data_IF_406447540840
#
_entry.id   IF_406447540840
#
_cell.length_a   1.000
_cell.length_b   1.000
_cell.length_c   1.000
_cell.angle_alpha   90.00
_cell.angle_beta   90.00
_cell.angle_gamma   90.00
#
_symmetry.space_group_name_H-M   'P 1'
#
loop_
_entity.id
_entity.type
_entity.pdbx_description
1 polymer ?
#
# COMPACT_ATOMS: atom_id res chain seq x y z
N UNK A 1 11.39 2.40 -18.85
CA UNK A 1 10.14 1.77 -17.96
C UNK A 1 11.09 0.37 -17.78
N UNK A 2 11.26 0.08 -16.31
CA UNK A 2 12.25 -1.00 -15.32
C UNK A 2 11.94 -2.39 -15.54
N UNK A 3 10.20 -2.47 -14.91
CA UNK A 3 9.48 -3.99 -14.63
C UNK A 3 8.45 -4.56 -15.35
N UNK A 4 8.07 -3.58 -16.37
CA UNK A 4 7.04 -3.28 -17.02
C UNK A 4 5.63 -4.05 -16.74
N UNK A 5 5.47 -4.02 -15.16
CA UNK A 5 4.06 -4.46 -14.78
C UNK A 5 4.02 -3.54 -13.75
N UNK A 6 3.07 -3.43 -13.14
CA UNK A 6 3.19 -2.99 -11.57
C UNK A 6 3.19 -3.56 -10.38
N UNK A 7 3.52 -2.64 -9.07
CA UNK A 7 4.06 -3.93 -8.06
C UNK A 7 2.41 -4.87 -7.40
N UNK A 8 3.03 -5.89 -6.76
CA UNK A 8 1.99 -6.74 -6.50
C UNK A 8 2.28 -7.36 -4.95
N UNK A 9 1.26 -8.06 -4.35
CA UNK A 9 1.86 -8.50 -3.46
C UNK A 9 2.93 -9.22 -3.08
N UNK A 10 2.93 -10.10 -4.25
CA UNK A 10 4.61 -10.88 -3.98
C UNK A 10 5.77 -10.11 -4.92
N UNK A 11 5.49 -9.20 -5.64
CA UNK A 11 6.63 -8.26 -6.26
C UNK A 11 6.58 -6.87 -5.91
N UNK A 12 6.59 -6.16 -4.45
CA UNK A 12 6.55 -5.27 -4.26
C UNK A 12 8.11 -4.02 -3.95
N UNK A 13 8.24 -4.03 -5.63
CA UNK A 13 9.18 -3.41 -5.60
C UNK A 13 9.09 -1.60 -5.50
N UNK A 14 7.72 -1.10 -5.36
CA UNK A 14 7.77 0.00 -4.93
C UNK A 14 8.03 0.45 -3.08
N UNK A 15 7.91 -0.90 -2.37
CA UNK A 15 8.87 -1.54 -1.15
C UNK A 15 9.68 -1.04 -1.33
N UNK A 16 10.50 -1.81 -1.76
CA UNK A 16 11.80 -1.78 -2.13
C UNK A 16 12.67 -0.71 -2.23
N UNK A 17 12.26 -0.41 -3.65
CA UNK A 17 13.00 0.95 -4.10
C UNK A 17 12.44 2.31 -3.41
N UNK A 18 11.59 2.27 -3.22
CA UNK A 18 11.12 3.39 -2.62
C UNK A 18 11.24 3.57 -1.39
N UNK A 19 11.14 3.02 -0.40
CA UNK A 19 11.36 2.63 1.03
C UNK A 19 12.76 2.30 1.51
N UNK A 20 12.56 1.03 1.20
CA UNK A 20 13.57 0.35 2.23
C UNK A 20 15.44 0.68 1.60
N UNK A 21 15.35 0.94 0.58
CA UNK A 21 16.73 1.28 -0.26
C UNK A 21 16.98 2.73 -0.03
N UNK A 22 16.35 3.42 -0.18
CA UNK A 22 16.63 4.90 0.25
C UNK A 22 16.58 4.91 1.74
N UNK A 23 15.85 4.50 2.60
CA UNK A 23 16.10 4.59 4.12
C UNK A 23 17.30 4.08 4.67
N UNK A 24 18.01 3.22 4.13
CA UNK A 24 19.42 1.75 4.69
C UNK A 24 20.61 2.86 4.08
N UNK A 25 20.43 3.46 2.53
CA UNK A 25 21.63 3.80 1.57
C UNK A 25 21.72 5.34 1.90
N UNK A 26 20.41 6.25 2.56
CA UNK A 26 20.58 7.76 2.87
C UNK A 26 20.19 7.99 4.46
N UNK A 27 20.05 7.17 5.16
CA UNK A 27 19.60 7.55 6.45
C UNK A 27 21.04 6.67 7.20
N UNK A 28 20.60 5.26 7.00
CA UNK A 28 21.05 3.90 8.07
C UNK A 28 22.91 4.06 7.81
N UNK A 29 23.50 3.89 6.73
CA UNK A 29 24.53 3.71 6.31
C UNK A 29 25.39 5.00 6.44
N UNK A 30 24.99 6.21 6.13
CA UNK A 30 25.34 7.26 6.43
C UNK A 30 25.39 7.57 8.07
N UNK A 31 24.71 7.19 9.00
CA UNK A 31 24.67 7.57 10.37
C UNK A 31 25.91 6.49 10.88
N UNK A 32 25.91 5.17 10.66
CA UNK A 32 26.84 3.99 10.58
C UNK A 32 28.04 4.27 10.12
N UNK A 33 28.43 5.17 9.34
CA UNK A 33 30.11 6.09 8.90
C UNK A 33 30.54 6.92 10.35
N UNK A 34 28.94 7.69 10.94
CA UNK A 34 29.23 8.23 11.97
C UNK A 34 29.34 8.06 13.67
N UNK A 35 28.59 7.06 13.80
CA UNK A 35 28.25 6.45 14.63
C UNK A 35 28.62 4.98 14.92
N UNK A 36 29.30 4.32 15.97
CA UNK A 36 29.40 2.75 15.89
C UNK A 36 28.11 2.14 15.76
N UNK A 37 26.64 2.67 16.79
CA UNK A 37 25.71 2.10 17.03
C UNK A 37 24.69 2.68 16.49
N UNK A 38 23.39 2.42 15.69
CA UNK A 38 22.29 3.10 15.13
C UNK A 38 20.27 2.66 15.42
N UNK A 39 20.21 2.73 16.04
CA UNK A 39 19.00 2.27 16.73
C UNK A 39 17.27 2.85 15.92
N UNK A 40 17.05 2.04 15.19
CA UNK A 40 15.71 2.30 14.47
C UNK A 40 14.67 1.98 15.06
N UNK A 41 14.06 3.17 15.53
CA UNK A 41 13.08 3.01 16.33
C UNK A 41 11.31 2.95 15.09
N UNK A 42 10.89 1.41 15.69
CA UNK A 42 9.62 1.52 14.57
C UNK A 42 8.30 1.54 14.99
N UNK A 43 7.74 2.06 15.06
CA UNK A 43 5.92 1.82 15.22
C UNK A 43 5.42 0.65 14.67
N UNK A 44 5.91 -0.60 14.91
CA UNK A 44 5.11 -1.65 14.45
C UNK A 44 4.37 -2.43 15.50
N UNK A 45 3.33 -3.12 15.13
CA UNK A 45 2.20 -3.59 16.26
C UNK A 45 2.22 -5.46 15.76
N UNK A 46 1.77 -6.30 16.87
CA UNK A 46 1.83 -7.32 16.58
C UNK A 46 0.42 -7.72 15.93
N UNK A 47 -0.77 -6.73 16.43
CA UNK A 47 -2.40 -6.93 16.16
C UNK A 47 -2.19 -6.63 14.43
N UNK A 48 -1.23 -6.10 13.84
CA UNK A 48 -1.32 -5.81 12.47
C UNK A 48 -0.93 -6.63 11.73
N UNK A 49 -0.64 -7.59 11.57
CA UNK A 49 -0.64 -9.19 10.79
C UNK A 49 -0.07 -10.26 11.87
N UNK A 50 -0.47 -11.46 11.30
CA UNK A 50 0.35 -12.69 12.02
C UNK A 50 1.66 -12.33 11.78
N UNK A 51 2.11 -11.95 10.46
CA UNK A 51 4.08 -12.27 10.17
C UNK A 51 4.55 -11.02 11.21
N UNK A 52 3.76 -9.97 11.53
CA UNK A 52 4.16 -8.47 12.71
C UNK A 52 4.26 -9.51 13.96
N UNK A 53 3.15 -10.45 14.59
CA UNK A 53 2.93 -10.65 16.16
C UNK A 53 4.26 -11.52 16.47
N UNK A 54 5.58 -11.65 15.25
CA UNK A 54 6.00 -13.15 15.62
C UNK A 54 7.72 -12.06 15.30
N UNK A 55 7.99 -10.70 15.45
CA UNK A 55 8.90 -9.95 15.22
C UNK A 55 9.02 -9.78 16.74
N UNK A 56 10.38 -10.21 17.17
CA UNK A 56 10.85 -9.47 18.81
C UNK A 56 10.70 -7.81 19.13
N UNK A 57 10.96 -7.67 19.82
CA UNK A 57 10.29 -5.83 20.99
C UNK A 57 11.94 -5.75 19.83
N UNK A 58 13.38 -6.32 20.24
CA UNK A 58 14.46 -5.83 20.19
C UNK A 58 14.84 -6.46 19.10
N UNK A 59 15.81 -6.35 18.36
CA UNK A 59 16.97 -6.74 17.22
C UNK A 59 18.10 -6.39 16.91
N UNK A 60 18.80 -7.11 17.30
CA UNK A 60 20.50 -6.58 16.96
C UNK A 60 20.84 -7.00 15.53
N UNK A 61 21.83 -6.45 15.22
CA UNK A 61 22.69 -6.57 13.78
C UNK A 61 21.14 -6.75 12.70
N UNK A 62 20.26 -5.88 13.09
CA UNK A 62 18.82 -6.28 11.96
C UNK A 62 19.42 -6.19 10.59
N UNK A 63 18.90 -6.73 9.72
CA UNK A 63 19.05 -6.50 8.23
C UNK A 63 20.49 -7.25 7.82
N UNK A 64 21.20 -7.88 8.51
CA UNK A 64 22.62 -8.47 8.71
C UNK A 64 23.55 -7.21 8.63
N UNK A 65 23.01 -5.99 9.00
CA UNK A 65 24.15 -4.73 9.58
C UNK A 65 24.54 -4.75 10.56
N UNK A 66 25.54 -4.76 11.08
CA UNK A 66 26.55 -4.39 12.65
C UNK A 66 26.29 -3.56 12.34
N UNK A 67 26.00 -2.97 13.87
CA UNK A 67 25.52 -1.72 14.46
C UNK A 67 24.36 -1.14 14.12
N UNK A 68 23.58 -1.66 13.32
CA UNK A 68 22.40 -1.78 13.04
C UNK A 68 21.18 -1.85 13.90
N UNK A 69 19.89 -1.40 14.90
CA UNK A 69 19.23 -1.89 15.74
C UNK A 69 18.00 -1.50 15.26
N UNK A 70 17.06 -2.38 15.55
CA UNK A 70 15.57 -2.19 15.56
C UNK A 70 15.30 -2.49 16.87
N UNK A 71 14.35 -1.16 17.82
CA UNK A 71 13.54 -1.20 18.25
C UNK A 71 12.09 -1.00 18.43
N UNK A 72 11.11 -1.76 18.69
CA UNK A 72 9.68 -1.40 18.20
C UNK A 72 8.93 -1.65 19.88
N UNK A 73 8.79 -0.22 20.54
CA UNK A 73 8.23 0.09 21.62
C UNK A 73 7.21 0.11 21.69
N UNK A 74 6.03 -0.10 20.96
CA UNK A 74 4.49 -0.41 21.21
C UNK A 74 4.82 -1.99 20.16
N UNK A 75 5.27 -2.54 19.98
CA UNK A 75 4.91 -3.68 19.49
C UNK A 75 3.81 -5.07 19.99
N UNK A 76 3.29 -4.64 21.55
CA UNK A 76 2.41 -5.06 21.92
C UNK A 76 1.09 -4.23 22.49
N UNK A 77 0.98 -3.59 21.54
CA UNK A 77 0.10 -2.14 22.14
C UNK A 77 -1.37 -2.50 20.72
N UNK A 78 -2.45 -2.57 21.51
CA UNK A 78 -3.69 -2.26 20.75
C UNK A 78 -3.59 -1.30 19.82
N UNK A 79 -4.60 -1.57 18.90
CA UNK A 79 -4.69 -0.28 17.91
C UNK A 79 -5.55 1.07 18.76
N UNK A 80 -6.75 0.57 19.54
CA UNK A 80 -7.14 1.52 20.76
C UNK A 80 -6.22 2.01 21.52
N UNK A 81 -4.99 1.61 22.06
CA UNK A 81 -4.35 2.27 23.06
C UNK A 81 -3.67 3.11 22.42
N UNK A 82 -3.01 3.20 21.02
CA UNK A 82 -2.25 4.05 19.85
C UNK A 82 -3.34 5.49 19.87
N UNK A 83 -4.67 5.09 19.79
CA UNK A 83 -5.22 6.04 19.70
C UNK A 83 -5.35 6.95 21.26
N UNK A 84 -5.78 6.35 22.25
CA UNK A 84 -5.88 6.83 23.15
C UNK A 84 -4.38 7.85 23.54
N UNK A 85 -3.41 6.56 23.68
CA UNK A 85 -2.51 7.77 23.87
C UNK A 85 -2.13 9.13 22.77
N UNK A 86 -2.12 9.21 21.41
CA UNK A 86 -2.38 9.90 20.71
C UNK A 86 -2.98 10.68 21.15
N UNK A 87 -4.37 11.01 21.35
CA UNK A 87 -5.52 11.67 22.22
C UNK A 87 -5.32 12.37 23.30
N UNK A 88 -4.38 11.55 24.41
CA UNK A 88 -4.04 12.03 25.44
C UNK A 88 -3.01 13.12 25.79
N UNK A 89 -2.30 13.04 24.39
CA UNK A 89 -1.12 13.81 24.31
C UNK A 89 -1.83 15.23 22.89
N UNK A 90 -2.87 15.34 22.44
CA UNK A 90 -3.19 16.11 21.43
C UNK A 90 -2.77 15.84 20.02
N UNK A 91 -2.08 14.78 19.97
CA UNK A 91 -1.69 14.44 18.88
C UNK A 91 -2.72 13.97 17.50
N UNK A 92 -3.44 14.69 16.64
CA UNK A 92 -4.35 14.37 15.72
C UNK A 92 -4.27 13.26 14.98
N UNK A 93 -5.15 12.20 14.83
CA UNK A 93 -4.22 11.05 13.77
C UNK A 93 -4.35 11.67 12.45
N UNK A 94 -4.13 10.97 11.31
CA UNK A 94 -4.09 11.87 9.67
C UNK A 94 -5.47 11.83 9.33
N UNK A 95 -5.65 12.94 8.98
CA UNK A 95 -7.07 12.92 8.13
C UNK A 95 -7.65 12.06 7.26
N UNK A 96 -6.81 11.46 6.62
CA UNK A 96 -7.33 10.24 5.74
C UNK A 96 -8.19 9.22 6.29
N UNK A 97 -7.67 8.97 7.76
CA UNK A 97 -8.29 7.82 8.39
C UNK A 97 -9.98 8.59 8.92
N UNK A 98 -10.69 9.73 8.58
CA UNK A 98 -11.76 10.34 8.59
C UNK A 98 -12.20 10.17 7.04
N UNK A 99 -11.54 9.62 6.17
CA UNK A 99 -11.93 9.91 4.81
C UNK A 99 -11.85 8.16 3.68
N UNK A 100 -12.83 7.05 4.64
CA UNK A 100 -12.89 5.98 4.77
C UNK A 100 -11.45 5.22 4.09
N UNK A 101 -10.15 5.61 4.42
CA UNK A 101 -8.61 5.33 4.65
C UNK A 101 -8.29 4.41 5.21
N UNK A 102 -8.79 3.52 5.42
CA UNK A 102 -8.55 2.49 6.33
C UNK A 102 -6.83 2.19 6.69
N UNK A 103 -5.97 2.53 6.17
CA UNK A 103 -5.03 2.86 5.69
C UNK A 103 -4.02 3.47 4.82
N UNK A 104 -2.87 4.06 5.91
CA UNK A 104 -2.03 5.16 4.96
C UNK A 104 -0.85 5.14 3.73
N UNK A 105 -0.46 5.13 2.36
CA UNK A 105 0.07 4.93 2.08
C UNK A 105 0.40 5.82 0.71
N UNK A 106 0.44 4.81 -0.71
CA UNK A 106 0.66 5.32 -1.58
C UNK A 106 -0.96 5.51 -1.79
N UNK A 107 -1.33 6.71 -3.12
CA UNK A 107 -2.69 6.92 -3.50
C UNK A 107 -2.92 6.56 -4.98
N UNK A 108 -3.49 5.37 -5.14
CA UNK A 108 -4.08 4.35 -4.30
C UNK A 108 -3.10 3.52 -4.29
N UNK A 109 -3.08 2.54 -2.74
CA UNK A 109 -2.16 1.13 -3.40
C UNK A 109 -2.86 -0.03 -3.85
N UNK A 110 -2.10 -0.61 -4.45
CA UNK A 110 -2.22 -1.98 -4.61
C UNK A 110 -3.26 -2.74 -3.60
N UNK A 111 -3.12 -2.38 -2.53
CA UNK A 111 -3.74 -2.73 -1.59
C UNK A 111 -4.96 -2.13 -0.67
N UNK A 112 -5.51 -1.31 -1.85
CA UNK A 112 -6.53 -0.26 -1.11
C UNK A 112 -7.97 -1.62 -1.16
N UNK A 113 -8.67 -0.96 -0.42
CA UNK A 113 -9.77 -1.49 -0.08
C UNK A 113 -11.30 -1.32 -0.48
N UNK A 114 -11.91 -1.57 -0.64
CA UNK A 114 -13.06 -1.17 -1.31
C UNK A 114 -13.68 0.09 -1.43
N UNK A 115 -13.94 0.65 0.60
CA UNK A 115 -13.96 1.46 0.77
C UNK A 115 -13.60 2.81 0.21
N UNK A 116 -12.41 2.72 0.54
CA UNK A 116 -10.93 3.74 0.16
C UNK A 116 -11.08 3.82 -1.54
N UNK A 117 -11.20 2.58 -1.83
CA UNK A 117 -11.10 3.20 -3.69
C UNK A 117 -12.48 3.60 -3.62
N UNK A 118 -13.44 3.58 -3.25
CA UNK A 118 -14.63 4.34 -3.48
C UNK A 118 -14.51 5.63 -3.34
N UNK A 119 -13.82 6.01 -2.06
CA UNK A 119 -13.31 7.58 -1.77
C UNK A 119 -12.81 7.79 -2.54
N UNK A 120 -11.79 7.45 -3.21
CA UNK A 120 -10.74 7.71 -4.42
C UNK A 120 -11.38 8.26 -5.31
N UNK A 121 -12.16 7.71 -5.89
CA UNK A 121 -12.82 7.84 -6.80
C UNK A 121 -13.85 9.10 -6.67
N UNK A 122 -14.25 9.28 -5.67
CA UNK A 122 -15.57 10.67 -5.17
C UNK A 122 -14.48 11.82 -4.89
N UNK A 123 -13.29 11.62 -4.06
CA UNK A 123 -12.66 13.04 -3.28
C UNK A 123 -10.87 12.56 -3.99
N UNK A 124 -10.90 12.15 -5.03
CA UNK A 124 -9.17 11.84 -5.73
C UNK A 124 -9.37 11.66 -6.91
N UNK A 125 -9.78 11.99 -7.78
CA UNK A 125 -10.10 11.39 -9.32
C UNK A 125 -9.10 11.76 -9.85
N UNK A 126 -8.85 12.34 -9.98
CA UNK A 126 -7.32 13.05 -10.35
C UNK A 126 -6.33 12.03 -10.07
N UNK A 127 -6.24 11.18 -9.05
CA UNK A 127 -5.22 9.78 -8.56
C UNK A 127 -5.55 8.86 -8.98
N UNK A 128 -7.10 8.80 -9.90
CA UNK A 128 -7.42 7.60 -10.70
C UNK A 128 -7.22 7.98 -12.00
N UNK A 129 -7.31 9.56 -13.05
CA UNK A 129 -6.21 9.32 -14.15
C UNK A 129 -5.22 8.79 -14.31
N UNK A 130 -4.33 9.27 -13.40
CA UNK A 130 -2.85 9.20 -12.71
C UNK A 130 -2.88 7.77 -13.39
N UNK A 131 -3.10 6.90 -12.14
CA UNK A 131 -3.17 5.84 -12.60
C UNK A 131 -3.43 5.01 -13.88
N UNK A 132 -4.82 5.43 -14.46
CA UNK A 132 -4.75 5.19 -15.56
C UNK A 132 -4.19 5.41 -16.57
N UNK A 133 -3.31 6.71 -17.10
CA UNK A 133 -2.16 6.73 -17.40
C UNK A 133 -1.15 6.01 -17.10
N UNK A 134 -0.73 5.94 -16.17
CA UNK A 134 0.83 5.01 -15.72
C UNK A 134 -0.11 3.53 -16.47
N UNK A 135 -0.61 2.69 -16.60
CA UNK A 135 -1.83 1.28 -17.16
C UNK A 135 -1.08 1.85 -18.50
N UNK A 136 -1.31 2.68 -19.50
CA UNK A 136 -0.80 2.56 -20.79
C UNK A 136 0.32 2.67 -20.95
N UNK A 137 1.09 3.64 -19.85
CA UNK A 137 2.67 3.38 -20.55
C UNK A 137 3.11 2.59 -20.08
N UNK A 138 2.87 1.88 -18.96
CA UNK A 138 3.16 0.34 -18.36
C UNK A 138 3.12 -0.47 -19.51
N UNK A 139 1.49 -0.81 -19.76
CA UNK A 139 1.55 -1.51 -20.90
C UNK A 139 2.23 -1.66 -21.97
N UNK A 140 2.34 -0.65 -22.64
CA UNK A 140 3.00 -0.01 -23.69
C UNK A 140 4.56 -0.67 -23.95
N UNK A 141 5.47 -0.73 -22.62
CA UNK A 141 6.35 -1.01 -22.62
C UNK A 141 6.21 -2.99 -21.83
N UNK A 142 5.48 -3.53 -21.47
CA UNK A 142 5.08 -4.92 -21.00
C UNK A 142 5.25 -5.95 -22.46
N UNK A 143 5.56 -7.09 -22.00
CA UNK A 143 6.16 -8.29 -23.16
C UNK A 143 4.77 -8.76 -23.78
N UNK A 144 3.83 -8.58 -23.26
CA UNK A 144 2.00 -8.60 -23.19
C UNK A 144 1.19 -7.47 -24.16
N UNK A 145 1.72 -6.28 -24.25
CA UNK A 145 1.19 -5.52 -24.36
C UNK A 145 -0.05 -5.02 -23.22
N UNK A 146 0.18 -5.37 -22.48
CA UNK A 146 -1.03 -5.64 -21.33
C UNK A 146 0.05 -4.85 -19.89
N UNK A 147 -1.01 -4.35 -19.00
CA UNK A 147 -0.60 -4.17 -17.20
C UNK A 147 -1.23 -3.36 -16.74
N UNK A 148 -2.15 -3.89 -15.64
CA UNK A 148 -2.71 -3.21 -15.06
C UNK A 148 -2.37 -2.96 -13.53
N UNK A 149 -3.12 -1.88 -12.94
CA UNK A 149 -3.11 -1.65 -11.34
C UNK A 149 -3.31 -3.10 -10.49
N UNK A 150 -4.26 -3.28 -10.76
CA UNK A 150 -4.65 -4.40 -10.03
C UNK A 150 -4.40 -5.86 -10.75
N UNK A 151 -3.76 -7.07 -10.41
CA UNK A 151 -3.19 -8.03 -11.51
C UNK A 151 -4.62 -8.47 -11.55
N UNK A 152 -5.72 -8.41 -12.85
CA UNK A 152 -6.57 -8.92 -13.04
C UNK A 152 -6.55 -10.57 -13.06
N UNK A 153 -5.55 -11.62 -12.90
CA UNK A 153 -5.49 -12.56 -12.87
C UNK A 153 -5.37 -13.51 -11.10
N UNK A 154 -5.06 -12.41 -10.24
CA UNK A 154 -5.64 -12.58 -8.95
C UNK A 154 -6.68 -11.33 -8.27
N UNK A 155 -7.64 -10.98 -9.14
CA UNK A 155 -8.27 -9.93 -8.82
C UNK A 155 -9.54 -10.13 -8.29
N UNK A 156 -10.03 -9.80 -6.93
CA UNK A 156 -11.69 -10.95 -6.40
C UNK A 156 -12.59 -10.42 -6.87
N UNK A 157 -12.73 -9.82 -7.87
CA UNK A 157 -13.57 -9.34 -9.01
C UNK A 157 -13.64 -9.45 -10.10
N UNK A 158 -12.64 -8.94 -11.15
CA UNK A 158 -12.00 -9.44 -12.39
C UNK A 158 -11.25 -10.32 -12.69
N UNK A 159 -11.75 -11.68 -12.13
CA UNK A 159 -10.15 -12.72 -12.01
C UNK A 159 -10.22 -12.92 -13.45
N UNK A 160 -9.31 -12.89 -14.88
CA UNK A 160 -9.22 -13.56 -15.63
C UNK A 160 -7.66 -13.97 -16.13
N UNK A 161 -7.69 -15.04 -16.55
CA UNK A 161 -6.26 -15.71 -16.94
C UNK A 161 -6.33 -15.57 -18.09
N UNK A 162 -6.86 -15.79 -19.54
CA UNK A 162 -6.79 -15.67 -21.09
C UNK A 162 -6.14 -14.11 -20.66
N UNK A 163 -4.51 -14.56 -21.04
CA UNK A 163 -4.18 -12.61 -21.64
C UNK A 163 -4.52 -12.17 -22.50
N UNK A 164 -4.79 -12.54 -23.47
CA UNK A 164 -5.64 -11.91 -24.91
C UNK A 164 -7.02 -11.33 -24.57
N UNK A 165 -7.79 -11.93 -23.28
CA UNK A 165 -9.07 -11.23 -22.71
C UNK A 165 -8.51 -9.71 -22.24
N UNK A 166 -7.60 -9.68 -21.64
CA UNK A 166 -7.00 -8.66 -20.63
C UNK A 166 -6.23 -7.42 -21.51
N UNK A 167 -7.48 -6.54 -21.20
CA UNK A 167 -6.84 -4.98 -21.72
C UNK A 167 -6.96 -3.81 -20.84
N UNK A 168 -6.59 -2.54 -21.26
CA UNK A 168 -6.45 -1.32 -20.01
C UNK A 168 -7.90 -1.15 -20.40
N UNK A 169 -8.70 -1.31 -21.01
CA UNK A 169 -9.87 -1.11 -21.21
C UNK A 169 -11.02 -1.56 -20.82
N UNK A 170 -10.65 -2.71 -20.30
CA UNK A 170 -11.40 -4.25 -19.75
C UNK A 170 -11.28 -3.93 -18.10
N UNK A 171 -9.84 -4.11 -17.90
CA UNK A 171 -8.90 -4.38 -16.65
C UNK A 171 -8.59 -3.15 -15.95
N UNK A 172 -8.36 -2.16 -16.26
CA UNK A 172 -7.73 -0.77 -15.90
C UNK A 172 -8.12 -0.32 -14.49
N UNK A 173 -8.18 0.72 -14.11
CA UNK A 173 -8.48 1.02 -12.93
C UNK A 173 -9.71 1.63 -12.83
N UNK A 174 -10.57 2.29 -13.81
CA UNK A 174 -10.83 3.10 -14.12
C UNK A 174 -12.49 2.08 -13.81
N UNK A 175 -12.28 1.20 -14.52
CA UNK A 175 -13.29 -0.36 -14.55
C UNK A 175 -13.43 -0.41 -13.69
N UNK A 176 -12.96 -0.22 -12.13
CA UNK A 176 -13.41 -0.67 -10.93
C UNK A 176 -14.46 0.08 -9.86
N UNK A 177 -14.97 1.57 -10.55
CA UNK A 177 -15.71 2.93 -10.45
C UNK A 177 -16.98 2.09 -9.98
N UNK A 178 -17.68 1.06 -10.31
CA UNK A 178 -19.43 1.12 -10.31
C UNK A 178 -19.24 -0.06 -9.47
N UNK A 179 -18.71 -0.79 -9.68
CA UNK A 179 -17.53 -1.64 -7.92
C UNK A 179 -17.69 -1.44 -7.27
N UNK A 180 -16.64 -0.13 -6.61
CA UNK A 180 -16.33 0.22 -5.04
C UNK A 180 -17.08 0.92 -5.01
N UNK A 181 -18.26 1.93 -5.84
CA UNK A 181 -19.59 2.54 -5.48
C UNK A 181 -20.87 1.48 -4.56
N UNK A 182 -20.58 0.23 -4.77
CA UNK A 182 -21.64 -0.64 -4.01
C UNK A 182 -21.19 -0.99 -3.18
N UNK A 183 -22.48 -0.93 -2.18
CA UNK A 183 -22.55 -1.56 -0.75
C UNK A 183 -22.19 -2.92 0.00
N UNK A 184 -22.02 -3.84 -1.10
CA UNK A 184 -21.89 -4.31 -0.66
C UNK A 184 -21.06 -5.35 -2.31
N UNK A 185 -19.75 -6.39 -1.63
CA UNK A 185 -19.17 -6.98 -2.81
C UNK A 185 -20.03 -7.36 -3.46
N UNK A 186 -20.01 -6.69 -4.93
CA UNK A 186 -20.79 -7.86 -6.16
C UNK A 186 -22.83 -7.58 -5.74
N UNK A 187 -23.75 -6.99 -6.24
CA UNK A 187 -24.65 -6.77 -6.38
C UNK A 187 -24.78 -5.02 -6.96
N UNK A 188 -25.27 -4.87 -8.09
CA UNK A 188 -25.51 -3.39 -8.46
C UNK A 188 -27.24 -2.95 -8.08
N UNK A 189 -26.73 -2.12 -7.17
CA UNK A 189 -27.97 -1.63 -6.44
C UNK A 189 -27.86 -0.06 -6.88
N UNK A 190 -28.78 0.02 -8.12
CA UNK A 190 -28.50 1.58 -8.79
C UNK A 190 -29.39 2.36 -7.68
N UNK A 191 -28.68 3.45 -7.22
CA UNK A 191 -29.53 4.53 -6.68
C UNK A 191 -29.68 5.50 -7.60
N UNK A 192 -30.71 5.74 -8.45
CA UNK A 192 -31.38 6.74 -9.09
C UNK A 192 -31.75 8.07 -7.93
N UNK A 193 -30.91 9.16 -7.72
CA UNK A 193 -31.01 10.18 -7.28
C UNK A 193 -31.64 11.14 -8.04
N UNK A 194 -32.99 11.33 -7.90
CA UNK A 194 -34.00 12.40 -8.62
C UNK A 194 -33.36 13.53 -8.99
#
# INVERSE_FOLDING_TARGET
MWKGRFPSTKARFCTFELKHAPVRDQVVITALAEYDEVISWQGVRAEESPARAKLPEWEEDADNTPGLHVYRPILRWLHADVFAIAKRHGIKPNPLYQQDCSRVGCMPCIHANKAELAAIFTRWPEEIERIAEWERIVAACSRRGNSMFFPATQDSHKAERRIESITVESHGIKTYRDWAMTTRGGGISIYLRG
#
